data_IF_103184825534
#
_entry.id   IF_103184825534
#
_cell.length_a   1.000
_cell.length_b   1.000
_cell.length_c   1.000
_cell.angle_alpha   90.00
_cell.angle_beta   90.00
_cell.angle_gamma   90.00
#
_symmetry.space_group_name_H-M   'P 1'
#
loop_
_entity.id
_entity.type
_entity.pdbx_description
1 polymer ?
#
# COMPACT_ATOMS: atom_id res chain seq x y z
N UNK A 1 31.33 18.83 -65.49
CA UNK A 1 30.25 17.73 -64.52
C UNK A 1 30.42 16.23 -63.40
N UNK A 2 30.44 16.74 -62.63
CA UNK A 2 30.32 16.05 -61.22
C UNK A 2 29.25 15.30 -61.33
N UNK A 3 29.07 14.01 -60.87
CA UNK A 3 28.21 13.23 -60.04
C UNK A 3 28.16 13.37 -58.75
N UNK A 4 26.85 13.35 -58.18
CA UNK A 4 26.93 13.28 -56.57
C UNK A 4 26.95 11.79 -56.05
N UNK A 5 27.51 11.78 -54.73
CA UNK A 5 27.65 10.10 -54.58
C UNK A 5 26.41 9.64 -53.86
N UNK A 6 26.51 8.17 -54.08
CA UNK A 6 25.69 7.44 -53.88
C UNK A 6 24.87 7.41 -52.04
N UNK A 7 23.51 7.31 -52.35
CA UNK A 7 22.90 7.28 -50.87
C UNK A 7 22.90 5.77 -50.55
N UNK A 8 23.59 5.51 -49.28
CA UNK A 8 23.47 4.47 -48.18
C UNK A 8 22.43 4.60 -47.44
N UNK A 9 21.30 4.11 -47.22
CA UNK A 9 20.12 4.35 -46.27
C UNK A 9 20.84 3.67 -44.78
N UNK A 10 20.98 4.66 -44.28
CA UNK A 10 21.00 4.38 -42.31
C UNK A 10 20.35 3.35 -41.76
N UNK A 11 21.52 1.96 -41.18
CA UNK A 11 20.87 0.95 -40.85
C UNK A 11 19.90 1.95 -39.19
N UNK A 12 18.50 1.56 -39.09
CA UNK A 12 17.94 1.90 -38.16
C UNK A 12 18.13 0.37 -37.34
N UNK A 13 18.87 1.35 -36.12
CA UNK A 13 18.88 0.08 -35.18
C UNK A 13 17.45 0.13 -34.28
N UNK A 14 17.29 -0.80 -34.56
CA UNK A 14 15.77 -0.94 -33.63
C UNK A 14 16.03 -2.24 -32.18
N UNK A 15 16.84 -1.41 -31.36
CA UNK A 15 17.01 -1.76 -30.08
C UNK A 15 15.56 -2.27 -29.46
N UNK A 16 15.27 -3.56 -29.51
CA UNK A 16 14.18 -3.67 -28.61
C UNK A 16 14.19 -3.91 -27.03
N UNK A 17 14.98 -2.74 -26.88
CA UNK A 17 15.12 -3.07 -25.09
C UNK A 17 13.86 -4.12 -24.51
N UNK A 18 14.03 -5.32 -24.51
CA UNK A 18 13.37 -6.13 -23.68
C UNK A 18 14.47 -6.21 -22.38
N UNK A 19 13.73 -5.00 -21.50
CA UNK A 19 14.36 -5.10 -19.75
C UNK A 19 14.36 -6.89 -19.31
N UNK A 20 15.45 -7.49 -19.98
CA UNK A 20 15.19 -8.65 -18.48
C UNK A 20 15.46 -9.07 -17.07
N UNK A 21 13.94 -8.45 -16.81
CA UNK A 21 14.00 -8.48 -15.34
C UNK A 21 14.98 -9.66 -14.55
N UNK A 22 16.08 -8.83 -13.79
CA UNK A 22 16.85 -9.64 -13.12
C UNK A 22 16.26 -10.83 -11.96
N UNK A 23 16.68 -12.02 -12.04
CA UNK A 23 16.86 -12.63 -10.69
C UNK A 23 16.30 -11.50 -8.77
N UNK A 24 17.32 -10.77 -9.25
CA UNK A 24 17.13 -10.07 -8.06
C UNK A 24 15.92 -8.76 -8.09
N UNK A 25 15.72 -8.44 -9.49
CA UNK A 25 14.23 -7.80 -9.38
C UNK A 25 13.12 -8.31 -9.56
N UNK A 26 12.62 -9.67 -9.49
CA UNK A 26 12.08 -10.40 -9.22
C UNK A 26 12.03 -11.33 -7.71
N UNK A 27 13.13 -10.88 -6.94
CA UNK A 27 12.98 -11.32 -5.72
C UNK A 27 12.90 -10.10 -4.56
N UNK A 28 13.06 -8.62 -6.04
CA UNK A 28 12.74 -7.26 -5.31
C UNK A 28 10.97 -7.27 -5.52
N UNK A 29 10.34 -8.00 -6.19
CA UNK A 29 9.03 -7.57 -6.33
C UNK A 29 8.15 -8.93 -5.70
N UNK A 30 9.21 -9.74 -5.27
CA UNK A 30 8.21 -10.59 -4.28
C UNK A 30 8.39 -10.00 -3.20
N UNK A 31 9.32 -9.16 -2.58
CA UNK A 31 9.62 -8.99 -1.41
C UNK A 31 8.43 -7.80 -0.57
N UNK A 32 7.98 -7.98 0.28
CA UNK A 32 7.45 -7.02 0.79
C UNK A 32 7.99 -5.83 1.47
N UNK A 33 7.97 -4.42 0.60
CA UNK A 33 9.05 -3.38 0.81
C UNK A 33 8.03 -2.41 1.97
N UNK A 34 8.72 -2.65 2.96
CA UNK A 34 7.92 -1.66 4.48
C UNK A 34 8.71 -0.19 3.94
N UNK A 35 7.49 0.79 4.25
CA UNK A 35 8.36 2.32 4.33
C UNK A 35 7.46 3.00 5.39
N UNK A 36 8.81 3.79 5.61
CA UNK A 36 7.64 4.99 6.60
C UNK A 36 6.38 5.58 6.16
N UNK A 37 5.20 5.93 7.06
CA UNK A 37 4.33 6.78 6.28
C UNK A 37 4.22 8.16 7.47
N UNK A 38 4.05 9.26 6.78
CA UNK A 38 3.32 10.36 7.63
C UNK A 38 2.06 10.62 7.80
N UNK A 39 1.46 9.89 9.18
CA UNK A 39 -0.14 10.62 8.88
C UNK A 39 0.03 12.22 9.39
N UNK A 40 -1.02 12.71 9.09
CA UNK A 40 -1.48 13.66 8.74
C UNK A 40 -2.63 14.39 9.83
N UNK A 41 -3.50 12.83 10.48
CA UNK A 41 -4.27 12.94 11.48
C UNK A 41 -3.93 13.30 12.84
N UNK A 42 -4.58 13.54 14.28
CA UNK A 42 -4.54 13.30 15.34
C UNK A 42 -2.78 12.57 15.47
N UNK A 43 -2.15 13.19 16.67
CA UNK A 43 -0.97 12.58 17.01
C UNK A 43 -0.75 11.05 17.42
N UNK A 44 -2.10 10.33 16.96
CA UNK A 44 -2.09 9.35 18.36
C UNK A 44 -1.10 7.96 17.57
N UNK A 45 -0.89 8.03 16.02
CA UNK A 45 -0.09 6.78 15.52
C UNK A 45 1.44 7.86 15.43
N UNK A 46 2.34 7.24 16.30
CA UNK A 46 3.64 8.01 16.45
C UNK A 46 5.10 7.02 15.45
N UNK A 47 5.88 7.00 14.65
CA UNK A 47 6.47 6.17 13.56
C UNK A 47 6.02 4.96 13.28
N UNK A 48 5.12 5.47 11.88
CA UNK A 48 4.35 4.53 11.80
C UNK A 48 4.79 4.23 10.21
N UNK A 49 4.61 2.97 9.29
CA UNK A 49 5.21 2.00 8.82
C UNK A 49 3.83 1.25 8.22
N UNK A 50 4.09 1.76 6.54
CA UNK A 50 2.93 0.88 5.67
C UNK A 50 3.92 -0.29 5.02
N UNK A 51 3.22 -1.43 4.68
CA UNK A 51 3.56 -2.39 4.15
C UNK A 51 2.45 -3.15 3.15
N UNK A 52 2.97 -3.17 1.74
CA UNK A 52 2.08 -4.10 0.87
C UNK A 52 2.58 -5.43 0.54
N UNK A 53 2.02 -6.19 0.12
CA UNK A 53 2.19 -7.32 -0.40
C UNK A 53 1.02 -8.73 -0.81
N UNK A 54 1.06 -8.47 -2.16
CA UNK A 54 -0.28 -9.73 -2.69
C UNK A 54 -1.55 -9.28 -1.59
N UNK A 55 -1.77 -7.57 -2.31
CA UNK A 55 -3.53 -7.75 -1.94
C UNK A 55 -3.24 -7.40 -0.76
N UNK A 56 -2.11 -7.90 0.49
CA UNK A 56 -2.45 -7.55 1.35
C UNK A 56 -1.36 -6.08 2.27
N UNK A 57 -2.16 -5.22 2.99
CA UNK A 57 -1.62 -4.76 3.24
C UNK A 57 -1.62 -4.60 4.98
N UNK A 58 -0.04 -3.98 5.63
CA UNK A 58 0.04 -3.61 6.93
C UNK A 58 0.33 -3.06 7.53
N UNK A 59 0.01 -2.14 8.54
CA UNK A 59 0.26 -0.64 8.93
C UNK A 59 0.40 -0.86 10.02
N UNK A 60 1.92 -0.76 10.57
CA UNK A 60 2.62 -0.43 11.96
C UNK A 60 3.11 0.36 12.51
N UNK A 61 2.57 0.90 13.94
CA UNK A 61 2.59 2.53 14.27
C UNK A 61 2.56 1.80 16.22
N UNK A 62 3.42 3.01 16.28
CA UNK A 62 3.15 3.06 18.31
C UNK A 62 1.79 3.60 18.50
N UNK A 63 1.13 2.98 19.59
CA UNK A 63 -0.38 3.19 19.94
C UNK A 63 -0.28 3.56 21.80
N UNK A 64 -0.38 4.25 22.19
CA UNK A 64 0.29 5.02 23.40
C UNK A 64 1.99 4.03 23.62
N UNK A 65 1.54 2.95 24.70
CA UNK A 65 3.38 2.82 24.61
C UNK A 65 3.51 1.57 23.75
N UNK A 66 2.66 0.78 23.44
CA UNK A 66 3.00 -0.55 22.62
C UNK A 66 3.04 -0.26 21.15
N UNK A 67 3.57 -0.98 20.37
CA UNK A 67 3.48 -1.62 18.67
C UNK A 67 2.16 -2.18 18.64
N UNK A 68 1.75 -1.25 17.23
CA UNK A 68 0.07 -2.13 17.48
C UNK A 68 0.72 -2.14 15.68
N UNK A 69 -0.48 -2.70 15.03
CA UNK A 69 -0.64 -3.11 13.60
C UNK A 69 -2.34 -3.20 13.41
N UNK A 70 -2.16 -2.37 12.24
CA UNK A 70 -3.43 -2.90 11.51
C UNK A 70 -3.25 -3.97 9.93
N UNK A 71 -4.10 -4.83 10.15
CA UNK A 71 -3.42 -5.93 8.61
C UNK A 71 -4.86 -5.34 7.94
N UNK A 72 -5.06 -5.43 6.63
CA UNK A 72 -6.07 -5.19 5.75
C UNK A 72 -5.96 -6.17 4.96
N UNK A 73 -6.29 -7.48 4.48
CA UNK A 73 -7.13 -8.50 3.29
C UNK A 73 -8.06 -7.93 2.51
N UNK A 74 -7.03 -7.93 1.17
CA UNK A 74 -7.98 -6.70 -0.14
C UNK A 74 -8.98 -8.09 -0.52
N UNK A 75 -8.50 -8.91 -0.58
CA UNK A 75 -9.34 -10.41 -1.05
C UNK A 75 -10.33 -11.17 0.01
N UNK A 76 -10.21 -10.68 0.97
CA UNK A 76 -11.01 -11.38 1.87
C UNK A 76 -12.22 -9.97 2.05
N UNK A 77 -11.68 -8.63 1.97
CA UNK A 77 -12.41 -7.72 2.55
C UNK A 77 -12.68 -7.92 3.83
N UNK A 78 -11.03 -8.27 4.81
CA UNK A 78 -11.30 -8.34 6.31
C UNK A 78 -9.93 -7.13 6.82
N UNK A 79 -10.72 -6.65 8.08
CA UNK A 79 -9.46 -5.54 8.96
C UNK A 79 -9.22 -6.90 10.07
N UNK A 80 -8.01 -6.48 10.31
CA UNK A 80 -7.23 -6.81 11.74
C UNK A 80 -6.56 -6.24 12.58
N UNK A 81 -6.97 -6.00 14.10
CA UNK A 81 -6.14 -5.13 14.75
C UNK A 81 -4.91 -6.16 15.81
N UNK A 82 -3.65 -5.91 16.05
CA UNK A 82 -3.58 -6.18 16.95
C UNK A 82 -3.58 -7.66 16.01
N UNK A 83 -3.41 -8.56 14.83
CA UNK A 83 -3.95 -9.37 14.94
C UNK A 83 -5.42 -10.49 15.04
N UNK A 84 -6.27 -9.57 15.59
CA UNK A 84 -7.69 -10.05 16.04
C UNK A 84 -8.72 -9.69 14.61
N UNK A 85 -9.35 -10.25 14.32
CA UNK A 85 -10.29 -9.96 12.82
C UNK A 85 -11.28 -8.88 13.97
N UNK A 86 -11.42 -7.15 13.62
CA UNK A 86 -12.07 -6.37 14.03
C UNK A 86 -13.83 -6.55 14.09
N UNK A 87 -14.36 -7.33 13.17
CA UNK A 87 -15.92 -7.55 12.94
C UNK A 87 -16.31 -8.49 14.66
N UNK A 88 -15.01 -9.50 14.83
CA UNK A 88 -15.29 -10.21 16.39
C UNK A 88 -14.85 -9.27 17.57
N UNK A 89 -14.96 -8.22 17.51
CA UNK A 89 -14.28 -7.04 18.36
C UNK A 89 -15.08 -5.91 19.33
N UNK A 90 -15.46 -5.60 20.51
CA UNK A 90 -16.12 -4.35 20.58
C UNK A 90 -14.81 -3.26 20.57
N UNK A 91 -15.03 -2.50 19.64
CA UNK A 91 -13.99 -1.33 19.25
C UNK A 91 -14.37 -0.09 20.29
N UNK A 92 -13.87 0.23 21.14
CA UNK A 92 -12.87 1.44 22.11
C UNK A 92 -13.19 2.84 21.03
N UNK A 93 -13.41 3.50 21.37
CA UNK A 93 -12.69 4.99 20.55
C UNK A 93 -11.66 5.26 19.72
N UNK A 94 -10.55 4.72 20.74
CA UNK A 94 -9.22 4.92 20.27
C UNK A 94 -8.94 3.74 19.47
N UNK A 95 -9.41 2.50 19.22
CA UNK A 95 -9.15 1.65 17.91
C UNK A 95 -9.77 2.21 16.73
N UNK A 96 -11.01 2.54 17.03
CA UNK A 96 -12.03 3.80 15.94
C UNK A 96 -11.04 4.90 15.00
N UNK A 97 -10.44 5.24 16.04
CA UNK A 97 -9.25 6.61 15.59
C UNK A 97 -8.09 5.91 14.46
N UNK A 98 -7.90 4.41 15.46
CA UNK A 98 -6.26 4.46 14.60
C UNK A 98 -6.94 3.76 13.11
N UNK A 99 -8.17 3.02 13.15
CA UNK A 99 -8.70 2.18 12.19
C UNK A 99 -8.88 3.86 10.88
N UNK A 100 -9.70 5.13 11.25
CA UNK A 100 -9.26 5.93 10.56
C UNK A 100 -8.58 6.46 10.05
N UNK A 101 -7.40 6.85 10.92
CA UNK A 101 -6.33 7.40 10.65
C UNK A 101 -5.39 6.42 9.88
N UNK A 102 -5.51 5.29 9.56
CA UNK A 102 -4.96 3.81 8.25
C UNK A 102 -5.60 4.69 6.93
N UNK A 103 -6.90 5.15 7.13
CA UNK A 103 -7.82 5.23 5.71
C UNK A 103 -7.20 6.79 5.43
N UNK A 104 -7.27 7.41 6.33
CA UNK A 104 -6.40 8.69 5.56
C UNK A 104 -5.14 8.03 5.17
N UNK A 105 -4.07 7.82 5.85
CA UNK A 105 -3.10 7.66 5.88
C UNK A 105 -2.42 6.99 3.89
N UNK A 106 -3.77 6.01 3.24
CA UNK A 106 -3.80 5.46 2.13
C UNK A 106 -4.58 6.09 1.40
N UNK A 107 -4.87 7.23 1.37
CA UNK A 107 -5.57 8.23 0.63
C UNK A 107 -4.23 9.24 -0.22
N UNK A 108 -3.07 9.54 0.86
CA UNK A 108 -1.91 10.04 0.66
C UNK A 108 -0.60 9.52 0.31
N UNK A 109 -0.41 8.06 0.90
CA UNK A 109 0.34 7.29 0.51
C UNK A 109 0.62 6.86 -1.48
N UNK A 110 0.93 7.16 -1.85
CA UNK A 110 1.22 6.51 -3.25
C UNK A 110 1.29 4.77 -3.56
N UNK A 111 1.46 3.98 -2.53
CA UNK A 111 1.29 2.62 -2.75
C UNK A 111 -0.14 2.37 -1.75
N UNK A 112 -0.60 2.94 -0.71
CA UNK A 112 -1.57 2.78 -0.23
C UNK A 112 -2.78 3.03 -0.94
N UNK A 113 -2.56 4.11 -1.80
CA UNK A 113 -3.78 4.19 -2.81
C UNK A 113 -4.71 3.56 -3.62
N UNK A 114 -3.91 2.70 -3.93
CA UNK A 114 -4.68 1.22 -4.54
C UNK A 114 -5.59 0.81 -3.25
N UNK A 115 -5.43 0.58 -1.97
CA UNK A 115 -6.17 0.03 -1.16
C UNK A 115 -7.33 0.95 -0.76
N UNK A 116 -7.12 2.15 -0.82
CA UNK A 116 -8.11 3.21 -0.02
C UNK A 116 -9.64 3.18 -0.38
N UNK A 117 -9.80 2.68 -1.53
CA UNK A 117 -11.31 2.44 -1.72
C UNK A 117 -11.80 1.52 -1.15
N UNK A 118 -11.08 -0.19 -1.00
CA UNK A 118 -11.50 -1.13 -0.51
C UNK A 118 -11.94 -1.34 1.12
N UNK A 119 -10.47 -0.55 1.72
CA UNK A 119 -10.37 -0.42 2.77
C UNK A 119 -11.25 0.59 3.86
N UNK A 120 -11.84 1.11 3.46
CA UNK A 120 -12.95 2.24 3.27
C UNK A 120 -14.19 1.75 3.38
N UNK A 121 -14.58 0.90 2.46
CA UNK A 121 -15.65 0.58 1.65
C UNK A 121 -15.66 -0.73 3.23
N UNK A 122 -15.07 -1.22 3.37
CA UNK A 122 -14.97 -2.15 4.46
C UNK A 122 -15.28 -1.69 5.65
N UNK A 123 -14.76 -0.69 6.20
CA UNK A 123 -14.82 -0.19 7.64
C UNK A 123 -15.42 0.68 7.76
N UNK A 124 -16.19 1.23 6.82
CA UNK A 124 -17.60 1.90 6.86
C UNK A 124 -18.70 0.63 7.02
N UNK A 125 -18.53 -0.18 6.56
CA UNK A 125 -19.27 -1.39 6.63
C UNK A 125 -19.37 -2.08 8.12
N UNK A 126 -17.98 -2.07 8.33
CA UNK A 126 -17.84 -3.19 9.63
C UNK A 126 -18.20 -1.91 10.66
N UNK A 127 -18.24 -0.20 11.06
CA UNK A 127 -18.87 0.36 11.65
C UNK A 127 -20.08 0.27 11.79
N UNK A 128 -20.82 0.57 10.27
CA UNK A 128 -22.40 0.46 10.44
C UNK A 128 -22.93 -0.69 10.71
N UNK A 129 -22.32 -2.00 10.90
CA UNK A 129 -22.50 -3.17 11.69
C UNK A 129 -22.32 -3.46 12.68
N UNK A 130 -21.64 -2.48 13.70
CA UNK A 130 -21.40 -2.55 15.02
C UNK A 130 -22.21 -1.97 15.82
N UNK A 131 -23.06 -1.28 14.74
CA UNK A 131 -24.14 -0.40 15.89
C UNK A 131 -23.86 0.90 16.28
N UNK A 132 -23.35 1.52 16.04
CA UNK A 132 -23.30 2.72 15.98
C UNK A 132 -23.76 4.01 15.04
#
# INVERSE_FOLDING_TARGET
MKMPRDEMPDVQHHESEGATTTPLDRLRSMSTVAHKVKSKGQQRAVDAMLAVYNGRLTYTFIAGHEVASIHFDQNRGEIFYKGHNVRNMTLGEEVRGYLWELAEVLTTDPKGNDYAGDYSATLRKLLDDNHI
#
